data_IF_306914977552
#
_entry.id   IF_306914977552
#
_cell.length_a   1.000
_cell.length_b   1.000
_cell.length_c   1.000
_cell.angle_alpha   90.00
_cell.angle_beta   90.00
_cell.angle_gamma   90.00
#
_symmetry.space_group_name_H-M   'P 1'
#
loop_
_entity.id
_entity.type
_entity.pdbx_description
1 polymer ?
#
# COMPACT_ATOMS: atom_id res chain seq x y z
N UNK A 1 -5.40 -18.47 -1.73
CA UNK A 1 -5.53 -17.85 -3.41
C UNK A 1 -3.70 -17.07 -3.39
N UNK A 2 -3.21 -17.70 -4.40
CA UNK A 2 -1.67 -17.15 -4.79
C UNK A 2 -2.22 -16.40 -5.77
N UNK A 3 -1.82 -14.67 -5.91
CA UNK A 3 -1.47 -13.99 -6.70
C UNK A 3 -0.72 -14.04 -7.75
N UNK A 4 -0.78 -15.56 -8.70
CA UNK A 4 0.48 -16.00 -9.45
C UNK A 4 0.71 -14.88 -10.37
N UNK A 5 0.55 -13.54 -10.78
CA UNK A 5 1.12 -12.71 -11.19
C UNK A 5 1.24 -11.51 -10.56
N UNK A 6 1.54 -11.37 -9.42
CA UNK A 6 2.12 -9.99 -8.52
C UNK A 6 3.37 -10.54 -8.37
N UNK A 7 4.39 -9.92 -9.00
CA UNK A 7 5.58 -10.19 -8.10
C UNK A 7 6.36 -9.38 -7.35
N UNK A 8 5.51 -7.89 -7.41
CA UNK A 8 6.22 -6.73 -6.64
C UNK A 8 4.99 -5.76 -5.76
N UNK A 9 5.27 -5.95 -4.18
CA UNK A 9 4.02 -5.34 -3.72
C UNK A 9 5.11 -4.39 -2.54
N UNK A 10 4.55 -2.64 -3.04
CA UNK A 10 5.19 -1.38 -2.32
C UNK A 10 4.27 -1.12 -1.40
N UNK A 11 4.65 -0.89 -0.39
CA UNK A 11 3.94 0.25 0.70
C UNK A 11 4.17 1.69 0.64
N UNK A 12 3.28 2.69 -0.38
CA UNK A 12 3.66 3.76 -0.90
C UNK A 12 3.19 5.00 0.74
N UNK A 13 3.64 6.31 1.23
CA UNK A 13 3.16 6.70 1.79
C UNK A 13 3.36 7.94 1.20
N UNK A 14 2.23 8.83 1.31
CA UNK A 14 2.26 10.24 0.56
C UNK A 14 1.67 10.79 1.28
N UNK A 15 2.50 12.14 1.33
CA UNK A 15 1.64 13.55 2.49
C UNK A 15 0.72 13.79 1.75
N UNK A 16 -0.59 14.49 2.43
CA UNK A 16 -1.29 14.76 1.91
C UNK A 16 -1.82 16.09 2.94
N UNK A 17 -2.78 16.76 2.60
CA UNK A 17 -3.51 18.38 3.50
C UNK A 17 -3.89 17.70 4.06
N UNK A 18 -4.89 16.60 4.35
CA UNK A 18 -5.27 15.11 5.33
C UNK A 18 -4.28 14.72 6.20
N UNK A 19 -2.93 14.79 5.91
CA UNK A 19 -2.11 13.78 6.50
C UNK A 19 -1.52 12.63 5.89
N UNK A 20 -0.69 11.67 6.55
CA UNK A 20 -0.20 11.06 5.25
C UNK A 20 -1.41 9.90 5.14
N UNK A 21 -1.25 9.71 4.21
CA UNK A 21 -1.78 8.48 3.43
C UNK A 21 -1.06 7.57 2.71
N UNK A 22 -1.89 6.10 3.19
CA UNK A 22 -0.78 5.21 2.53
C UNK A 22 -1.69 3.87 1.94
N UNK A 23 -1.03 3.67 0.91
CA UNK A 23 -1.17 2.47 -0.44
C UNK A 23 -0.69 1.25 -0.28
N UNK A 24 -1.26 0.14 -0.71
CA UNK A 24 -0.79 -1.07 -0.99
C UNK A 24 -0.92 -1.23 -2.45
N UNK A 25 0.43 -1.19 -3.30
CA UNK A 25 0.41 -1.05 -4.69
C UNK A 25 0.96 -2.54 -5.19
N UNK A 26 0.27 -3.25 -6.15
CA UNK A 26 0.67 -4.27 -6.63
C UNK A 26 1.30 -4.49 -8.18
N UNK A 27 2.21 -5.15 -8.76
CA UNK A 27 3.03 -4.88 -10.01
C UNK A 27 3.17 -6.32 -10.11
N UNK A 28 3.35 -6.03 -11.82
CA UNK A 28 3.46 -7.65 -12.31
C UNK A 28 5.15 -7.51 -12.73
N UNK A 29 5.15 -8.82 -13.68
CA UNK A 29 7.23 -8.92 -13.38
C UNK A 29 8.02 -7.60 -14.30
N UNK A 30 6.67 -7.10 -15.22
CA UNK A 30 7.08 -6.22 -16.40
C UNK A 30 6.88 -4.76 -15.52
N UNK A 31 6.76 -4.48 -13.95
CA UNK A 31 6.44 -3.30 -13.61
C UNK A 31 5.35 -2.58 -13.63
N UNK A 32 4.31 -3.15 -14.47
CA UNK A 32 2.89 -2.75 -15.03
C UNK A 32 1.93 -2.80 -13.56
N UNK A 33 1.15 -1.91 -13.33
CA UNK A 33 0.33 -1.27 -12.02
C UNK A 33 -0.83 -2.65 -11.60
N UNK A 34 -1.27 -3.48 -11.04
CA UNK A 34 -1.95 -4.96 -11.44
C UNK A 34 -3.36 -3.90 -10.35
N UNK A 35 -3.22 -3.23 -9.18
CA UNK A 35 -3.87 -2.56 -8.38
C UNK A 35 -3.77 -1.78 -7.39
N UNK A 36 -4.43 -1.13 -6.53
CA UNK A 36 -3.85 -0.29 -5.27
C UNK A 36 -4.88 -0.19 -4.40
N UNK A 37 -4.53 -0.90 -2.97
CA UNK A 37 -5.47 -0.95 -1.88
C UNK A 37 -5.26 0.71 -1.17
N UNK A 38 -6.41 0.92 -0.89
CA UNK A 38 -6.04 2.50 0.32
C UNK A 38 -7.41 2.25 1.55
N UNK A 39 -6.86 2.51 2.80
CA UNK A 39 -7.78 2.39 3.75
C UNK A 39 -9.16 3.47 3.30
N UNK A 40 -10.41 3.21 3.08
CA UNK A 40 -11.45 3.91 3.26
C UNK A 40 -11.62 5.20 3.65
N UNK A 41 -11.73 6.46 2.80
CA UNK A 41 -11.56 7.70 3.41
C UNK A 41 -12.53 8.75 3.14
N UNK A 42 -13.39 9.71 3.22
CA UNK A 42 -13.67 10.67 2.82
C UNK A 42 -12.57 11.97 2.93
N UNK A 43 -12.65 12.77 2.05
CA UNK A 43 -11.94 14.00 2.06
C UNK A 43 -12.15 14.89 3.26
N UNK A 44 -10.89 15.47 3.59
CA UNK A 44 -10.53 15.94 4.67
C UNK A 44 -10.63 15.33 5.84
N UNK A 45 -10.69 13.82 5.70
CA UNK A 45 -10.45 12.97 6.80
C UNK A 45 -9.24 12.18 7.17
N UNK A 46 -8.67 12.11 7.72
CA UNK A 46 -6.92 11.10 8.06
C UNK A 46 -7.46 9.86 7.84
N UNK A 47 -6.61 8.64 7.48
CA UNK A 47 -6.27 7.49 7.14
C UNK A 47 -6.71 6.66 8.27
N UNK A 48 -7.65 5.70 8.29
CA UNK A 48 -7.85 5.04 9.48
C UNK A 48 -7.04 4.28 9.68
N UNK A 49 -7.00 4.49 11.27
CA UNK A 49 -6.22 3.29 11.87
C UNK A 49 -5.91 1.95 11.84
N UNK A 50 -6.89 1.29 11.21
CA UNK A 50 -7.13 -0.23 10.97
C UNK A 50 -6.37 -0.67 10.21
N UNK A 51 -6.45 0.51 8.75
CA UNK A 51 -5.71 0.37 7.77
C UNK A 51 -4.34 0.56 7.78
N UNK A 52 -4.04 1.53 8.72
CA UNK A 52 -2.54 1.82 8.77
C UNK A 52 -1.80 0.39 9.76
N UNK A 53 -2.77 -0.31 10.65
CA UNK A 53 -2.26 -1.45 11.79
C UNK A 53 -2.37 -2.66 10.20
N UNK A 54 -3.30 -3.26 9.70
CA UNK A 54 -3.35 -3.67 8.66
C UNK A 54 -1.69 -3.73 7.96
N UNK A 55 -1.52 -2.63 7.65
CA UNK A 55 0.15 -2.47 6.44
C UNK A 55 1.16 -2.24 7.24
N UNK A 56 1.02 -1.96 8.40
CA UNK A 56 1.96 -2.25 8.82
C UNK A 56 2.74 -3.98 9.37
N UNK A 57 1.49 -4.08 9.58
CA UNK A 57 1.92 -5.64 9.82
C UNK A 57 1.93 -6.58 8.83
N UNK A 58 2.37 -5.78 7.54
CA UNK A 58 3.17 -6.41 6.60
C UNK A 58 4.18 -7.07 6.53
N UNK A 59 5.06 -8.18 6.32
CA UNK A 59 6.08 -8.87 6.41
C UNK A 59 6.77 -7.71 5.80
N UNK A 60 8.17 -6.95 5.67
CA UNK A 60 8.89 -6.40 5.36
C UNK A 60 10.20 -7.27 4.70
N UNK A 61 10.43 -7.31 3.27
CA UNK A 61 11.61 -7.59 2.58
C UNK A 61 12.12 -6.74 2.59
N UNK A 62 13.48 -7.27 3.35
CA UNK A 62 14.75 -6.33 3.78
C UNK A 62 15.44 -5.83 2.26
N UNK A 63 14.89 -4.42 1.43
CA UNK A 63 16.04 -4.45 0.54
C UNK A 63 17.00 -3.83 1.13
N UNK A 64 18.02 -4.69 0.22
CA UNK A 64 19.20 -4.07 -0.01
C UNK A 64 19.44 -2.79 -0.04
N UNK A 65 20.52 -2.37 0.63
CA UNK A 65 20.85 -0.68 0.35
C UNK A 65 21.18 -0.47 -1.24
#
# INVERSE_FOLDING_TARGET
MLLLGCLQAWVVERPTSDGTVTSLELYDADGNALTKFFGERKPGRPEREDWRAVVNGLGRENGAA
#
